data_IF_502422329157
#
_entry.id   IF_502422329157
#
_cell.length_a   1.000
_cell.length_b   1.000
_cell.length_c   1.000
_cell.angle_alpha   90.00
_cell.angle_beta   90.00
_cell.angle_gamma   90.00
#
_symmetry.space_group_name_H-M   'P 1'
#
loop_
_entity.id
_entity.type
_entity.pdbx_description
1 polymer ?
#
# COMPACT_ATOMS: atom_id res chain seq x y z
N UNK A 1 9.89 -7.49 15.90
CA UNK A 1 8.60 -6.28 16.27
C UNK A 1 7.32 -7.13 16.56
N UNK A 2 6.65 -6.61 17.80
CA UNK A 2 5.65 -7.55 18.12
C UNK A 2 4.67 -6.83 17.41
N UNK A 3 3.61 -7.51 17.36
CA UNK A 3 2.13 -7.36 16.32
C UNK A 3 1.49 -6.62 17.94
N UNK A 4 1.04 -6.27 18.30
CA UNK A 4 0.66 -5.91 19.48
C UNK A 4 -1.21 -6.02 19.01
N UNK A 5 -2.18 -6.57 19.50
CA UNK A 5 -3.09 -6.94 19.62
C UNK A 5 -4.44 -6.00 20.77
N UNK A 6 -4.24 -4.61 19.86
CA UNK A 6 -5.48 -4.27 20.18
C UNK A 6 -6.48 -4.59 19.41
N UNK A 7 -7.68 -4.19 20.19
CA UNK A 7 -8.80 -4.36 19.71
C UNK A 7 -9.18 -3.15 18.60
N UNK A 8 -8.53 -3.36 17.79
CA UNK A 8 -9.24 -2.03 16.54
C UNK A 8 -10.54 -2.32 16.07
N UNK A 9 -10.66 -3.17 16.17
CA UNK A 9 -12.78 -3.20 15.55
C UNK A 9 -13.49 -3.40 16.22
N UNK A 10 -13.32 -3.75 17.51
CA UNK A 10 -13.77 -4.58 18.52
C UNK A 10 -14.60 -5.67 18.50
N UNK A 11 -14.32 -6.28 17.56
CA UNK A 11 -14.52 -8.03 17.22
C UNK A 11 -12.85 -8.86 17.72
N UNK A 12 -12.59 -9.02 18.72
CA UNK A 12 -11.08 -9.38 19.17
C UNK A 12 -10.81 -10.96 18.37
N UNK A 13 -11.84 -11.26 17.91
CA UNK A 13 -11.50 -12.72 17.22
C UNK A 13 -11.39 -12.26 15.82
N UNK A 14 -11.90 -11.39 15.04
CA UNK A 14 -11.17 -10.77 13.85
C UNK A 14 -10.20 -10.09 13.69
N UNK A 15 -9.57 -9.53 14.71
CA UNK A 15 -8.37 -8.78 15.08
C UNK A 15 -7.23 -9.40 15.45
N UNK A 16 -7.56 -10.36 15.61
CA UNK A 16 -6.70 -11.76 15.97
C UNK A 16 -6.47 -12.53 14.42
N UNK A 17 -7.50 -13.08 13.68
CA UNK A 17 -7.19 -13.70 12.63
C UNK A 17 -6.52 -12.32 12.06
N UNK A 18 -6.39 -11.35 11.56
CA UNK A 18 -6.15 -10.55 10.68
C UNK A 18 -4.68 -10.28 11.16
N UNK A 19 -4.46 -10.43 12.34
CA UNK A 19 -2.83 -10.13 12.46
C UNK A 19 -2.13 -11.67 12.61
N UNK A 20 -2.88 -12.71 12.85
CA UNK A 20 -1.80 -13.92 12.05
C UNK A 20 -1.66 -13.91 10.27
N UNK A 21 -2.35 -13.33 9.91
CA UNK A 21 -2.46 -13.38 8.40
C UNK A 21 -1.66 -12.06 7.96
N UNK A 22 -1.22 -11.04 9.30
CA UNK A 22 -0.24 -9.88 8.48
C UNK A 22 1.43 -10.71 9.06
N UNK A 23 1.21 -11.48 9.91
CA UNK A 23 2.76 -12.49 10.74
C UNK A 23 3.14 -13.00 9.44
N UNK A 24 1.60 -13.70 8.81
CA UNK A 24 2.44 -15.09 7.85
C UNK A 24 2.73 -14.44 6.22
N UNK A 25 2.53 -12.86 6.44
CA UNK A 25 2.66 -11.92 5.00
C UNK A 25 4.04 -11.87 5.15
N UNK A 26 5.17 -12.11 6.11
CA UNK A 26 6.63 -12.19 6.07
C UNK A 26 7.29 -13.39 5.79
N UNK A 27 6.26 -13.73 5.74
CA UNK A 27 6.82 -15.56 5.60
C UNK A 27 5.94 -16.87 6.58
N UNK A 28 6.46 -17.69 6.10
CA UNK A 28 6.19 -19.10 6.45
C UNK A 28 6.59 -19.30 7.89
N UNK A 29 5.31 -19.54 9.38
CA UNK A 29 5.91 -19.77 10.40
C UNK A 29 5.16 -20.96 11.17
N UNK A 30 5.67 -21.71 11.99
CA UNK A 30 5.20 -22.65 13.14
C UNK A 30 4.32 -22.42 14.06
N UNK A 31 3.77 -23.19 14.92
CA UNK A 31 3.07 -22.62 16.30
C UNK A 31 3.78 -21.71 17.10
N UNK A 32 4.89 -21.74 17.74
CA UNK A 32 5.76 -21.04 18.16
C UNK A 32 6.28 -20.12 17.77
N UNK A 33 6.57 -19.50 16.07
CA UNK A 33 6.74 -18.66 15.64
C UNK A 33 6.16 -17.50 15.68
N UNK A 34 4.08 -18.27 15.53
CA UNK A 34 2.95 -17.15 15.56
C UNK A 34 3.09 -17.10 16.65
N UNK A 35 3.20 -17.60 17.90
CA UNK A 35 3.15 -16.88 19.20
C UNK A 35 3.87 -15.68 19.66
N UNK A 36 5.66 -15.95 18.89
CA UNK A 36 6.57 -14.99 19.34
C UNK A 36 6.12 -14.13 18.48
N UNK A 37 5.17 -13.82 17.48
CA UNK A 37 5.65 -12.26 16.78
C UNK A 37 3.95 -12.09 16.73
N UNK A 38 3.14 -12.46 17.45
CA UNK A 38 1.37 -12.06 17.54
C UNK A 38 1.45 -11.69 18.73
N UNK A 39 1.95 -12.50 19.88
CA UNK A 39 1.84 -12.39 21.57
C UNK A 39 0.35 -13.01 22.08
N UNK A 40 0.17 -14.17 21.18
CA UNK A 40 -1.08 -14.87 20.80
C UNK A 40 -0.84 -16.06 22.00
N UNK A 41 -2.06 -16.34 23.06
CA UNK A 41 -1.71 -17.69 24.09
C UNK A 41 -1.65 -19.12 22.92
N UNK A 42 -1.13 -20.31 22.78
CA UNK A 42 -0.51 -21.13 22.37
C UNK A 42 -1.87 -21.07 21.79
N UNK A 43 -3.23 -22.12 22.45
CA UNK A 43 -4.36 -22.32 22.17
C UNK A 43 -4.93 -21.33 21.31
N UNK A 44 -5.02 -20.25 21.80
CA UNK A 44 -5.72 -19.48 20.41
C UNK A 44 -5.29 -19.21 19.35
N UNK A 45 -3.87 -19.01 19.18
CA UNK A 45 -2.92 -19.05 17.60
C UNK A 45 -3.47 -20.43 16.90
N UNK A 46 -3.62 -21.81 17.71
CA UNK A 46 -3.43 -22.69 17.08
C UNK A 46 -4.96 -22.56 16.50
N UNK A 47 -5.93 -22.45 17.49
CA UNK A 47 -7.45 -22.92 17.11
C UNK A 47 -7.17 -21.56 15.81
N UNK A 48 -7.00 -20.62 16.13
CA UNK A 48 -7.21 -19.58 14.35
C UNK A 48 -6.68 -19.66 13.47
N UNK A 49 -5.65 -20.10 13.63
CA UNK A 49 -4.71 -20.99 12.10
C UNK A 49 -5.62 -21.93 12.05
N UNK A 50 -5.86 -22.78 12.25
CA UNK A 50 -7.04 -24.03 12.08
C UNK A 50 -8.07 -23.34 11.01
N UNK A 51 -8.54 -22.77 12.10
CA UNK A 51 -10.08 -21.91 11.72
C UNK A 51 -9.70 -20.99 10.45
N UNK A 52 -8.91 -20.67 10.13
CA UNK A 52 -8.08 -19.74 8.35
C UNK A 52 -7.75 -20.67 7.81
N UNK A 53 -7.39 -21.95 8.55
CA UNK A 53 -7.08 -22.83 7.16
C UNK A 53 -8.05 -23.56 6.71
N UNK A 54 -9.11 -24.05 7.30
CA UNK A 54 -10.36 -24.32 7.15
C UNK A 54 -10.94 -23.65 6.02
N UNK A 55 -10.79 -21.91 6.30
CA UNK A 55 -11.07 -21.20 5.02
C UNK A 55 -10.42 -21.31 3.65
N UNK A 56 -9.20 -21.62 3.94
CA UNK A 56 -8.15 -21.47 3.03
C UNK A 56 -7.40 -20.35 2.63
N UNK A 57 -7.95 -19.60 3.95
CA UNK A 57 -7.22 -18.19 3.77
C UNK A 57 -5.08 -18.59 4.46
N UNK A 58 -5.39 -19.56 5.20
CA UNK A 58 -4.10 -20.45 5.42
C UNK A 58 -3.73 -21.63 5.10
N UNK A 59 -2.32 -21.84 5.03
CA UNK A 59 -2.48 -23.45 4.47
C UNK A 59 -0.96 -24.03 4.90
N UNK A 60 -0.85 -25.36 5.43
CA UNK A 60 0.42 -25.85 5.77
C UNK A 60 1.37 -25.73 4.61
N UNK A 61 2.80 -25.15 4.67
CA UNK A 61 4.18 -25.85 3.83
C UNK A 61 4.34 -27.29 3.41
N UNK A 62 5.29 -27.97 3.20
CA UNK A 62 5.40 -29.35 3.07
C UNK A 62 5.99 -29.96 4.74
N UNK A 63 6.83 -28.44 5.46
CA UNK A 63 7.15 -28.53 6.80
C UNK A 63 6.45 -28.60 7.79
N UNK A 64 4.68 -28.72 7.83
CA UNK A 64 3.73 -28.22 8.69
C UNK A 64 3.63 -26.78 9.15
N UNK A 65 4.56 -25.84 8.45
CA UNK A 65 4.22 -24.61 9.25
C UNK A 65 3.40 -23.85 8.22
N UNK A 66 2.73 -23.02 8.81
CA UNK A 66 1.53 -22.22 8.60
C UNK A 66 1.93 -20.73 7.32
N UNK A 67 1.57 -20.68 6.28
CA UNK A 67 1.73 -19.88 5.70
C UNK A 67 0.11 -19.15 5.35
N UNK A 68 0.39 -18.00 4.24
CA UNK A 68 -0.64 -17.91 3.49
C UNK A 68 -1.54 -18.72 2.25
N UNK A 69 -2.38 -18.19 2.57
CA UNK A 69 -3.48 -19.47 1.51
C UNK A 69 -3.94 -19.16 0.33
N UNK A 70 -4.50 -20.02 -0.62
CA UNK A 70 -4.48 -19.40 -1.93
C UNK A 70 -5.90 -18.72 -2.30
N UNK A 71 -6.66 -19.14 -0.96
CA UNK A 71 -8.16 -18.25 -1.19
C UNK A 71 -7.99 -16.23 -0.91
N UNK A 72 -6.84 -16.12 -0.45
CA UNK A 72 -6.48 -14.44 -0.60
C UNK A 72 -6.28 -14.41 -2.11
N UNK A 73 -5.71 -15.41 -2.68
CA UNK A 73 -5.13 -14.86 -4.21
C UNK A 73 -6.79 -14.40 -4.80
N UNK A 74 -7.20 -15.43 -4.69
CA UNK A 74 -8.79 -15.29 -5.09
C UNK A 74 -9.86 -13.43 -4.53
N UNK A 75 -9.83 -13.65 -3.29
CA UNK A 75 -10.06 -12.59 -2.72
C UNK A 75 -9.58 -11.49 -2.95
N UNK A 76 -8.29 -11.53 -3.32
CA UNK A 76 -7.55 -10.07 -3.79
C UNK A 76 -7.71 -9.66 -5.05
N UNK A 77 -7.73 -10.48 -6.48
CA UNK A 77 -8.09 -10.68 -7.32
C UNK A 77 -9.96 -9.73 -7.93
N UNK A 78 -11.08 -10.37 -7.25
CA UNK A 78 -11.75 -10.23 -7.03
C UNK A 78 -11.92 -8.44 -6.28
N UNK A 79 -11.16 -7.88 -5.26
CA UNK A 79 -11.21 -7.08 -5.04
C UNK A 79 -10.86 -5.81 -5.90
N UNK A 80 -9.67 -6.39 -6.31
CA UNK A 80 -8.92 -5.62 -7.60
C UNK A 80 -10.07 -5.03 -8.75
N UNK A 81 -10.91 -5.88 -9.02
CA UNK A 81 -11.80 -6.08 -9.95
C UNK A 81 -12.61 -4.98 -9.72
N UNK A 82 -13.34 -4.85 -8.57
CA UNK A 82 -14.24 -4.01 -8.00
C UNK A 82 -13.75 -2.79 -7.62
N UNK A 83 -12.02 -2.55 -8.37
CA UNK A 83 -11.09 -1.48 -7.77
C UNK A 83 -11.20 -0.73 -9.23
N UNK A 84 -11.32 -0.27 -10.23
CA UNK A 84 -11.35 -0.17 -11.66
C UNK A 84 -10.41 0.98 -11.65
N UNK A 85 -10.00 1.61 -10.62
CA UNK A 85 -9.37 2.93 -10.61
C UNK A 85 -7.80 2.45 -11.15
N UNK A 86 -7.65 1.85 -10.12
CA UNK A 86 -6.06 0.71 -10.38
C UNK A 86 -5.57 0.62 -11.54
N UNK A 87 -6.77 0.09 -12.92
CA UNK A 87 -6.57 -1.09 -13.61
C UNK A 87 -6.24 0.66 -14.76
N UNK A 88 -7.13 1.35 -14.41
CA UNK A 88 -7.60 2.94 -15.69
C UNK A 88 -6.77 3.63 -15.21
N UNK A 89 -6.09 3.68 -14.03
CA UNK A 89 -4.50 4.57 -13.86
C UNK A 89 -3.19 3.92 -14.82
N UNK A 90 -3.13 2.61 -14.68
CA UNK A 90 -1.79 1.88 -14.70
C UNK A 90 -1.47 2.65 -16.08
N UNK A 91 -1.69 3.20 -17.40
CA UNK A 91 -1.21 3.65 -18.58
C UNK A 91 -0.42 4.66 -18.03
N UNK A 92 -1.23 5.99 -17.54
CA UNK A 92 -0.65 6.92 -16.64
C UNK A 92 0.47 7.09 -16.01
N UNK A 93 0.12 6.11 -15.06
CA UNK A 93 1.31 5.75 -13.87
C UNK A 93 2.51 5.30 -14.58
N UNK A 94 2.47 4.40 -15.54
CA UNK A 94 3.47 3.30 -16.45
C UNK A 94 4.29 4.21 -17.30
N UNK A 95 3.30 5.46 -18.40
CA UNK A 95 4.49 6.63 -18.70
C UNK A 95 5.03 7.21 -17.67
N UNK A 96 4.45 7.94 -16.85
CA UNK A 96 5.20 8.56 -15.59
C UNK A 96 6.49 7.83 -15.39
N UNK A 97 6.20 6.83 -14.75
CA UNK A 97 7.35 6.01 -14.69
C UNK A 97 8.58 6.05 -15.56
N UNK A 98 8.25 5.73 -16.50
CA UNK A 98 9.17 5.55 -18.04
C UNK A 98 9.63 6.71 -18.31
N UNK A 99 9.09 7.76 -18.43
CA UNK A 99 9.58 9.35 -18.39
C UNK A 99 10.75 9.55 -17.11
N UNK A 100 9.78 9.69 -16.25
CA UNK A 100 10.67 9.92 -14.71
C UNK A 100 12.11 9.07 -14.25
N UNK A 101 11.83 7.23 -14.56
CA UNK A 101 12.89 6.35 -14.11
C UNK A 101 12.51 6.35 -12.63
N UNK A 102 11.50 6.50 -11.67
CA UNK A 102 11.47 6.89 -10.87
C UNK A 102 9.92 6.05 -10.42
N UNK A 103 10.42 5.30 -9.03
CA UNK A 103 8.97 4.72 -8.76
C UNK A 103 7.91 5.37 -8.36
N UNK A 104 6.67 4.96 -9.00
CA UNK A 104 5.41 5.76 -9.35
C UNK A 104 4.41 4.88 -8.28
N UNK A 105 3.66 5.55 -7.50
CA UNK A 105 2.28 5.12 -6.53
C UNK A 105 1.46 5.58 -6.57
N UNK A 106 0.02 5.06 -6.74
CA UNK A 106 -1.11 5.63 -6.47
C UNK A 106 -1.66 5.35 -5.69
N UNK A 107 -1.99 6.25 -4.08
CA UNK A 107 -2.95 6.51 -3.33
C UNK A 107 -3.92 6.59 -3.21
N UNK A 108 -4.98 5.65 -2.16
CA UNK A 108 -6.67 6.47 -2.13
C UNK A 108 -6.64 6.66 -0.75
N UNK A 109 -7.49 7.59 -0.03
CA UNK A 109 -7.49 8.04 1.61
C UNK A 109 -7.97 6.22 2.14
N UNK A 110 -7.91 6.06 3.43
CA UNK A 110 -8.65 4.63 3.81
C UNK A 110 -8.82 5.15 5.17
N UNK A 111 -9.30 4.81 6.14
CA UNK A 111 -10.09 4.83 7.28
C UNK A 111 -8.66 5.15 8.64
N UNK A 112 -7.56 4.56 8.38
CA UNK A 112 -6.65 4.56 9.10
C UNK A 112 -5.24 5.01 8.61
N UNK A 113 -5.21 6.05 7.26
CA UNK A 113 -4.63 6.36 6.65
C UNK A 113 -4.65 6.59 5.21
N UNK A 114 -3.48 6.42 3.78
CA UNK A 114 -3.14 6.18 2.96
C UNK A 114 -3.04 4.77 2.62
N UNK A 115 -3.88 4.20 1.72
CA UNK A 115 -3.17 2.99 0.80
C UNK A 115 -2.63 2.71 -0.36
N UNK A 116 -1.77 2.34 -0.78
CA UNK A 116 -1.03 1.94 -1.88
C UNK A 116 -2.28 1.17 -2.77
N UNK A 117 -2.27 1.67 -3.99
CA UNK A 117 -3.20 0.71 -4.55
C UNK A 117 -2.41 0.52 -5.98
N UNK A 118 -1.33 1.21 -6.42
CA UNK A 118 -0.77 0.70 -7.54
C UNK A 118 0.86 1.14 -7.47
N UNK A 119 1.61 -0.08 -7.49
CA UNK A 119 3.00 0.39 -7.20
C UNK A 119 3.58 0.03 -8.51
N UNK A 120 4.45 1.07 -8.63
CA UNK A 120 5.19 0.42 -10.29
C UNK A 120 6.61 0.92 -9.41
N UNK A 121 7.52 0.23 -9.77
CA UNK A 121 8.71 -0.51 -9.54
C UNK A 121 9.96 1.06 -10.63
N UNK A 122 11.15 1.76 -9.96
CA UNK A 122 11.68 2.23 -10.58
C UNK A 122 12.59 1.20 -11.47
N UNK A 123 13.02 1.26 -12.36
CA UNK A 123 13.86 0.42 -13.01
C UNK A 123 15.59 0.80 -12.58
N UNK A 124 16.16 1.85 -11.65
CA UNK A 124 17.17 2.03 -11.12
C UNK A 124 17.01 0.48 -10.02
N UNK A 125 18.92 0.10 -9.65
CA UNK A 125 18.77 -0.48 -8.47
C UNK A 125 18.66 0.07 -7.75
N UNK A 126 19.05 0.90 -6.79
CA UNK A 126 19.09 1.89 -5.69
C UNK A 126 17.32 2.60 -6.31
N UNK A 127 16.33 2.26 -5.41
CA UNK A 127 14.58 2.36 -5.62
C UNK A 127 14.02 2.40 -4.31
N UNK A 128 12.77 3.62 -4.01
CA UNK A 128 12.44 3.94 -3.27
C UNK A 128 10.98 2.53 -3.65
N UNK A 129 10.54 1.40 -2.88
CA UNK A 129 9.78 0.73 -2.81
C UNK A 129 8.74 1.00 -1.98
N UNK A 130 7.14 0.79 -2.25
CA UNK A 130 5.98 0.62 -1.48
C UNK A 130 5.01 -0.51 -2.28
N UNK A 131 5.14 -1.33 -1.22
CA UNK A 131 3.68 -2.74 -1.65
C UNK A 131 3.05 -2.14 -1.90
N UNK A 132 2.13 -2.58 -3.03
CA UNK A 132 0.55 -2.39 -3.55
C UNK A 132 0.12 -2.98 -1.94
N UNK A 133 -1.43 -2.54 -1.76
CA UNK A 133 -1.83 -2.82 -0.81
C UNK A 133 -1.25 -2.41 1.03
N UNK A 134 -0.33 -1.47 1.02
CA UNK A 134 0.60 -0.87 1.73
C UNK A 134 -0.41 0.31 2.48
N UNK A 135 -0.69 -0.02 3.79
CA UNK A 135 -1.39 1.32 4.65
C UNK A 135 -0.03 2.54 4.90
N UNK A 136 -0.41 3.62 5.10
CA UNK A 136 1.12 4.41 4.81
C UNK A 136 0.46 5.53 5.94
N UNK A 137 0.71 6.07 6.71
CA UNK A 137 0.12 7.55 7.52
C UNK A 137 -0.40 8.58 6.77
N UNK A 138 -1.48 9.43 6.80
CA UNK A 138 -2.36 10.15 6.03
C UNK A 138 -1.50 11.62 6.21
N UNK A 139 -0.86 11.89 7.69
CA UNK A 139 -0.19 12.96 7.84
C UNK A 139 1.26 13.44 7.83
N UNK A 140 1.98 12.18 7.43
CA UNK A 140 3.01 12.45 6.33
C UNK A 140 3.10 12.23 5.19
N UNK A 141 4.21 12.93 4.08
CA UNK A 141 4.88 12.51 3.08
C UNK A 141 3.84 13.43 2.20
N UNK A 142 4.14 13.59 0.69
CA UNK A 142 3.38 14.34 -0.50
C UNK A 142 2.21 14.37 -0.61
N UNK A 143 1.64 12.48 -0.76
CA UNK A 143 0.53 11.80 -0.98
C UNK A 143 -0.22 12.13 0.35
N UNK A 144 0.27 12.12 1.06
CA UNK A 144 -0.67 12.33 2.29
C UNK A 144 -1.01 14.17 2.83
N UNK A 145 -0.73 14.74 1.86
CA UNK A 145 -1.06 16.32 1.96
C UNK A 145 -1.78 16.79 1.05
N UNK A 146 -1.50 15.61 -0.25
CA UNK A 146 -2.73 15.68 -1.24
C UNK A 146 -4.03 15.33 -1.10
N UNK A 147 -3.93 13.91 -0.27
CA UNK A 147 -5.02 13.39 -0.09
C UNK A 147 -5.86 14.15 1.04
N UNK A 148 -5.28 15.34 1.57
CA UNK A 148 -5.59 15.93 2.62
C UNK A 148 -6.60 17.28 2.33
N UNK A 149 -5.93 18.09 0.77
CA UNK A 149 -6.64 19.00 0.23
C UNK A 149 -5.60 19.72 -0.41
N UNK A 150 -4.36 19.55 -0.92
CA UNK A 150 -3.81 20.25 -1.98
C UNK A 150 -4.15 19.46 -3.12
N UNK A 151 -3.41 20.66 -3.85
CA UNK A 151 -3.38 20.16 -5.60
C UNK A 151 -2.17 19.44 -6.04
N UNK A 152 -0.98 19.88 -5.18
CA UNK A 152 0.42 19.35 -5.74
C UNK A 152 0.68 19.25 -4.27
N UNK A 153 1.69 18.65 -4.13
CA UNK A 153 2.47 18.82 -2.54
C UNK A 153 4.56 17.79 -2.97
N UNK A 154 5.19 18.45 -2.41
CA UNK A 154 6.27 17.78 -2.27
C UNK A 154 6.30 17.07 -0.61
N UNK A 155 7.59 16.76 -0.73
CA UNK A 155 8.32 15.91 0.30
C UNK A 155 9.32 15.44 0.39
N UNK A 156 10.24 16.00 1.14
CA UNK A 156 11.73 15.58 1.36
C UNK A 156 11.90 15.60 2.85
N UNK A 157 12.43 13.77 2.95
CA UNK A 157 13.01 12.90 4.27
C UNK A 157 11.62 13.03 5.67
N UNK A 158 10.78 13.90 5.12
CA UNK A 158 9.94 13.41 6.01
C UNK A 158 9.03 12.68 7.17
N UNK A 159 9.11 10.93 6.27
CA UNK A 159 9.03 9.35 5.99
C UNK A 159 9.93 8.98 6.27
N UNK A 160 10.89 8.80 5.69
CA UNK A 160 12.22 8.22 5.68
C UNK A 160 13.36 9.31 5.20
N UNK A 161 14.44 8.93 6.12
CA UNK A 161 15.85 9.53 5.34
C UNK A 161 16.15 9.50 4.06
N UNK A 162 16.75 9.92 3.71
CA UNK A 162 16.85 10.18 2.04
C UNK A 162 15.96 10.05 0.81
N UNK A 163 15.00 9.85 1.28
CA UNK A 163 13.49 9.75 0.46
C UNK A 163 12.98 11.30 0.15
N UNK A 164 12.74 11.38 -0.72
CA UNK A 164 12.09 12.72 -1.26
C UNK A 164 10.86 11.84 -2.28
N UNK A 165 9.70 12.79 -2.37
CA UNK A 165 8.70 12.21 -3.35
C UNK A 165 7.62 13.59 -3.75
N UNK A 166 6.87 13.84 -4.76
CA UNK A 166 6.04 14.86 -4.96
C UNK A 166 4.42 14.16 -5.94
N UNK A 167 3.40 14.67 -5.35
CA UNK A 167 2.43 13.97 -5.56
C UNK A 167 1.48 15.25 -6.30
N UNK A 168 0.30 14.46 -7.21
CA UNK A 168 -0.56 15.56 -7.39
C UNK A 168 -2.10 14.50 -7.32
N UNK A 169 -2.95 15.37 -7.26
CA UNK A 169 -4.63 14.88 -6.98
C UNK A 169 -5.01 14.47 -8.13
N UNK A 170 -5.65 13.29 -8.15
CA UNK A 170 -6.85 12.81 -8.88
C UNK A 170 -8.40 13.20 -8.56
N UNK A 171 -8.94 14.05 -9.34
CA UNK A 171 -10.24 14.53 -8.78
C UNK A 171 -11.60 13.81 -9.35
N UNK A 172 -12.70 12.92 -9.03
CA UNK A 172 -13.69 12.54 -9.59
C UNK A 172 -14.81 13.85 -10.35
N UNK A 173 -15.71 13.51 -11.05
CA UNK A 173 -16.29 14.32 -12.16
C UNK A 173 -17.03 15.87 -11.06
N UNK A 174 -17.24 15.45 -9.84
CA UNK A 174 -17.41 16.53 -8.66
C UNK A 174 -16.60 17.10 -7.72
N UNK A 175 -15.26 17.31 -8.56
CA UNK A 175 -13.67 17.92 -8.25
C UNK A 175 -13.49 17.45 -6.76
N UNK A 176 -13.56 16.33 -6.75
CA UNK A 176 -13.27 15.41 -5.23
C UNK A 176 -12.07 14.92 -5.25
N UNK A 177 -10.92 15.32 -4.08
CA UNK A 177 -9.76 14.48 -4.34
C UNK A 177 -10.35 12.81 -4.09
N UNK A 178 -9.88 12.10 -5.19
CA UNK A 178 -10.23 10.31 -4.70
C UNK A 178 -8.68 9.73 -4.62
N UNK A 179 -7.49 10.29 -5.38
CA UNK A 179 -6.56 9.48 -5.24
C UNK A 179 -5.28 10.71 -5.61
N UNK A 180 -4.28 10.42 -4.85
CA UNK A 180 -3.22 10.87 -5.30
C UNK A 180 -2.20 10.40 -6.15
N UNK A 181 -1.25 10.77 -7.25
CA UNK A 181 -0.46 10.12 -7.48
C UNK A 181 1.16 10.62 -7.34
N UNK A 182 1.61 9.62 -7.37
CA UNK A 182 3.05 10.07 -6.17
C UNK A 182 4.34 9.50 -7.25
N UNK A 183 5.45 10.43 -7.43
CA UNK A 183 6.73 9.96 -7.87
C UNK A 183 7.21 9.87 -6.64
N UNK A 184 8.40 8.89 -6.08
CA UNK A 184 8.95 8.68 -4.89
C UNK A 184 10.16 8.16 -5.29
N UNK A 185 11.76 8.10 -4.72
CA UNK A 185 12.70 7.97 -4.73
C UNK A 185 13.90 8.74 -4.04
N UNK A 186 15.08 8.31 -4.04
CA UNK A 186 16.09 9.09 -3.66
C UNK A 186 16.61 10.33 -3.67
N UNK A 187 16.48 11.14 -2.59
CA UNK A 187 16.77 12.52 -2.72
C UNK A 187 17.62 12.69 -3.82
N UNK A 188 19.00 12.02 -3.82
CA UNK A 188 19.84 12.53 -4.80
C UNK A 188 19.44 12.46 -6.23
N UNK A 189 18.62 11.63 -6.32
CA UNK A 189 18.01 11.68 -7.67
C UNK A 189 16.64 12.82 -7.99
N UNK A 190 16.00 12.70 -7.05
CA UNK A 190 14.32 13.28 -6.95
C UNK A 190 14.54 15.13 -6.56
N UNK A 191 16.22 14.98 -5.86
CA UNK A 191 16.52 16.54 -5.99
C UNK A 191 16.00 17.19 -4.39
N UNK A 192 16.43 17.88 -3.28
CA UNK A 192 15.42 18.68 -2.40
C UNK A 192 14.48 19.61 -3.14
N UNK A 193 14.14 19.75 -4.30
CA UNK A 193 13.19 20.69 -4.72
C UNK A 193 12.54 19.64 -6.01
N UNK A 194 11.58 18.09 -5.48
CA UNK A 194 11.08 17.35 -6.30
C UNK A 194 10.44 17.83 -6.98
N UNK A 195 9.48 18.44 -6.52
CA UNK A 195 8.23 19.26 -7.48
C UNK A 195 8.60 20.16 -8.73
N UNK A 196 9.87 21.39 -8.63
CA UNK A 196 10.03 22.01 -9.30
C UNK A 196 10.92 20.61 -10.53
N UNK A 197 11.58 19.61 -10.21
CA UNK A 197 11.89 18.31 -10.84
C UNK A 197 10.77 17.58 -11.86
N UNK A 198 9.55 17.01 -11.12
CA UNK A 198 8.76 16.35 -11.61
C UNK A 198 6.99 16.78 -11.52
N UNK A 199 7.21 17.90 -10.87
CA UNK A 199 6.09 18.39 -10.72
C UNK A 199 4.81 18.34 -11.99
N UNK A 200 5.63 18.90 -13.29
CA UNK A 200 4.68 18.78 -14.18
C UNK A 200 4.25 17.53 -14.83
N UNK A 201 5.17 16.36 -14.47
CA UNK A 201 5.16 15.20 -15.27
C UNK A 201 3.79 14.35 -14.06
N UNK A 202 3.98 14.84 -13.05
CA UNK A 202 3.12 14.23 -11.91
C UNK A 202 2.00 15.04 -12.08
N UNK A 203 1.28 15.92 -11.92
CA UNK A 203 0.51 16.61 -12.60
C UNK A 203 -0.18 16.23 -13.80
N UNK A 204 0.34 15.76 -14.74
CA UNK A 204 0.08 15.88 -16.42
C UNK A 204 -0.51 14.59 -16.01
N UNK A 205 0.16 13.41 -15.15
CA UNK A 205 -0.23 11.76 -14.74
C UNK A 205 -1.57 12.00 -13.87
N UNK A 206 -1.66 12.88 -13.18
CA UNK A 206 -3.05 12.62 -12.50
C UNK A 206 -4.24 13.36 -13.43
N UNK A 207 -3.80 14.35 -13.81
CA UNK A 207 -5.10 14.82 -15.29
C UNK A 207 -5.83 14.12 -15.93
N UNK A 208 -4.71 13.13 -16.27
CA UNK A 208 -5.14 12.13 -17.55
C UNK A 208 -5.73 11.00 -17.05
N UNK A 209 -5.72 10.50 -15.89
CA UNK A 209 -6.55 9.61 -14.30
C UNK A 209 -7.63 10.47 -14.50
N UNK A 210 -7.77 12.08 -13.89
CA UNK A 210 -9.01 12.59 -13.75
C UNK A 210 -9.95 12.76 -14.55
N UNK A 211 -8.88 12.62 -16.00
CA UNK A 211 -10.25 12.84 -17.37
C UNK A 211 -10.68 11.35 -17.60
N UNK A 212 -9.78 10.11 -17.52
CA UNK A 212 -10.76 9.03 -17.37
C UNK A 212 -12.22 8.82 -16.78
N UNK A 213 -12.05 9.19 -15.23
CA UNK A 213 -12.88 9.41 -14.16
C UNK A 213 -14.42 10.43 -14.39
N UNK A 214 -13.81 10.91 -15.48
CA UNK A 214 -14.50 12.20 -15.86
C UNK A 214 -15.57 11.73 -16.88
N UNK A 215 -15.34 10.60 -17.71
CA UNK A 215 -16.59 10.21 -18.75
C UNK A 215 -17.12 9.59 -18.50
#
# INVERSE_FOLDING_TARGET
MILVVDSVSGVGVIDKGVVILRALARGPLDLAGLQDVTDLPRATAHRLAVALEHHGLVRRDPQGRFCLGFELIRLGRAAEEQFPLADISRPALTALRDETGESVQLYVADADGRRCVVSLESTHGLRWIVPQGALLPLDRGSAGRVLRGDDVAESVEEREPGVASVSAAVRDRSQRIVAAVSVSGPVERLSREPRRRFGQAVEAAAHAVSAILAQ
#
